data_IF_598958895840
#
_entry.id   IF_598958895840
#
_cell.length_a   1.000
_cell.length_b   1.000
_cell.length_c   1.000
_cell.angle_alpha   90.00
_cell.angle_beta   90.00
_cell.angle_gamma   90.00
#
_symmetry.space_group_name_H-M   'P 1'
#
loop_
_entity.id
_entity.type
_entity.pdbx_description
1 polymer ?
#
# COMPACT_ATOMS: atom_id res chain seq x y z
N UNK A 1 9.66 -3.87 -20.84
CA UNK A 1 9.87 -4.95 -20.71
C UNK A 1 11.02 -5.49 -21.38
N UNK A 2 11.95 -6.62 -20.92
CA UNK A 2 13.21 -6.94 -21.84
C UNK A 2 12.32 -8.51 -22.55
N UNK A 3 12.35 -9.00 -23.81
CA UNK A 3 11.60 -9.79 -24.17
C UNK A 3 11.63 -11.55 -23.61
N UNK A 4 13.23 -11.30 -22.10
CA UNK A 4 13.16 -12.36 -21.50
C UNK A 4 11.90 -12.34 -20.38
N UNK A 5 11.11 -11.11 -20.05
CA UNK A 5 9.88 -11.22 -18.81
C UNK A 5 8.87 -11.53 -19.89
N UNK A 6 8.85 -11.23 -21.08
CA UNK A 6 7.72 -11.89 -22.00
C UNK A 6 7.77 -13.08 -21.79
N UNK A 7 8.76 -13.98 -22.46
CA UNK A 7 8.47 -15.14 -22.60
C UNK A 7 8.41 -15.67 -21.01
N UNK A 8 9.13 -15.67 -19.95
CA UNK A 8 8.56 -16.01 -18.78
C UNK A 8 7.27 -16.32 -18.13
N UNK A 9 6.48 -14.96 -18.33
CA UNK A 9 5.53 -14.82 -18.08
C UNK A 9 4.38 -15.87 -19.29
N UNK A 10 4.61 -16.06 -20.28
CA UNK A 10 3.86 -17.06 -21.04
C UNK A 10 4.16 -18.85 -20.92
N UNK A 11 5.43 -18.59 -19.93
CA UNK A 11 5.37 -19.36 -19.76
C UNK A 11 5.33 -20.37 -18.50
N UNK A 12 5.12 -19.42 -17.27
CA UNK A 12 5.02 -19.37 -15.50
C UNK A 12 3.30 -19.23 -15.18
N UNK A 13 2.69 -18.29 -16.01
CA UNK A 13 1.49 -17.99 -16.14
C UNK A 13 0.30 -18.97 -16.27
N UNK A 14 0.08 -20.10 -17.29
CA UNK A 14 -0.77 -20.98 -17.20
C UNK A 14 -0.46 -22.23 -16.45
N UNK A 15 0.74 -22.25 -16.01
CA UNK A 15 1.00 -23.60 -14.63
C UNK A 15 0.49 -23.20 -13.55
N UNK A 16 0.44 -21.38 -13.11
CA UNK A 16 -0.38 -20.90 -11.78
C UNK A 16 -1.97 -21.28 -11.75
N UNK A 17 -2.68 -20.29 -13.56
CA UNK A 17 -3.88 -20.20 -14.04
C UNK A 17 -4.67 -22.12 -13.91
N UNK A 18 -3.65 -23.13 -14.41
CA UNK A 18 -4.05 -24.66 -14.43
C UNK A 18 -4.67 -24.82 -12.73
N UNK A 19 -4.33 -24.70 -11.41
CA UNK A 19 -4.18 -24.37 -10.30
C UNK A 19 -5.15 -23.72 -9.76
N UNK A 20 -5.54 -22.71 -10.32
CA UNK A 20 -6.61 -21.38 -9.88
C UNK A 20 -7.23 -21.14 -10.98
N UNK A 21 -7.17 -19.82 -11.96
CA UNK A 21 -8.30 -19.53 -12.78
C UNK A 21 -7.43 -18.36 -13.75
N UNK A 22 -8.14 -18.22 -14.51
CA UNK A 22 -7.72 -17.34 -15.84
C UNK A 22 -7.25 -15.96 -15.34
N UNK A 23 -8.57 -15.83 -14.32
CA UNK A 23 -8.16 -14.25 -13.85
C UNK A 23 -7.36 -13.74 -12.87
N UNK A 24 -6.89 -14.87 -12.01
CA UNK A 24 -6.11 -14.66 -10.89
C UNK A 24 -5.11 -13.86 -10.12
N UNK A 25 -4.82 -13.25 -9.38
CA UNK A 25 -4.10 -11.93 -9.43
C UNK A 25 -3.27 -12.30 -7.84
N UNK A 26 -1.91 -12.80 -7.47
CA UNK A 26 -1.28 -12.71 -6.46
C UNK A 26 -1.13 -11.68 -6.02
N UNK A 27 -1.15 -10.61 -6.40
CA UNK A 27 -1.09 -8.99 -5.76
C UNK A 27 -2.39 -8.62 -5.08
N UNK A 28 -3.16 -9.30 -5.16
CA UNK A 28 -4.70 -9.24 -4.74
C UNK A 28 -4.59 -9.46 -3.26
N UNK A 29 -3.45 -10.51 -2.99
CA UNK A 29 -3.38 -11.30 -2.09
C UNK A 29 -2.14 -10.39 -0.71
N UNK A 30 -1.51 -10.23 -1.64
CA UNK A 30 0.00 -9.72 -0.87
C UNK A 30 0.29 -8.71 -1.26
N UNK A 31 -0.07 -7.78 -2.26
CA UNK A 31 -0.04 -6.49 -2.20
C UNK A 31 -1.35 -5.34 -1.40
N UNK A 32 -0.91 -3.98 -0.83
CA UNK A 32 -1.74 -3.50 -0.43
C UNK A 32 -1.66 -1.95 -0.35
N UNK A 33 -2.20 -1.01 -0.46
CA UNK A 33 -1.80 0.36 -0.05
C UNK A 33 -2.65 0.67 1.10
N UNK A 34 -2.61 1.62 1.90
CA UNK A 34 -3.29 1.63 3.01
C UNK A 34 -2.97 3.32 3.66
N UNK A 35 -4.53 3.89 3.43
CA UNK A 35 -4.70 5.70 3.75
C UNK A 35 -5.18 5.40 5.43
N UNK A 36 -4.44 5.96 6.33
CA UNK A 36 -5.04 5.75 7.85
C UNK A 36 -5.59 6.45 8.07
N UNK A 37 -5.33 7.97 7.34
CA UNK A 37 -6.05 9.20 7.53
C UNK A 37 -7.47 9.20 7.28
N UNK A 38 -7.70 8.61 5.61
CA UNK A 38 -8.84 8.45 5.16
C UNK A 38 -9.87 7.20 5.65
N UNK A 39 -9.50 6.18 6.18
CA UNK A 39 -9.94 4.32 6.80
C UNK A 39 -9.69 3.91 5.06
N UNK A 40 -9.19 4.07 4.15
CA UNK A 40 -9.06 3.53 2.82
C UNK A 40 -8.27 2.43 2.65
N UNK A 41 -8.33 1.05 1.95
CA UNK A 41 -7.48 0.85 1.15
C UNK A 41 -7.51 0.18 -0.44
N UNK A 42 -6.58 -0.40 -1.25
CA UNK A 42 -6.80 -0.92 -2.22
C UNK A 42 -5.62 -2.45 -2.30
N UNK A 43 -5.55 -3.29 -2.75
CA UNK A 43 -4.14 -4.41 -3.12
C UNK A 43 -3.48 -3.76 -3.93
N UNK A 44 -3.90 -3.12 -4.47
CA UNK A 44 -2.65 -1.98 -5.88
C UNK A 44 -2.63 -0.82 -6.61
N UNK A 45 -2.11 -0.40 -7.13
CA UNK A 45 -2.45 0.99 -7.63
C UNK A 45 -3.50 1.51 -8.44
N UNK A 46 -3.97 0.27 -9.32
CA UNK A 46 -5.07 0.25 -10.52
C UNK A 46 -6.73 0.65 -9.84
N UNK A 47 -6.90 -0.37 -8.60
CA UNK A 47 -8.33 -0.02 -8.11
C UNK A 47 -8.67 1.30 -7.90
N UNK A 48 -9.67 2.04 -7.55
CA UNK A 48 -10.11 2.48 -6.63
C UNK A 48 -10.00 2.50 -5.07
N UNK A 49 -9.78 3.06 -4.24
CA UNK A 49 -9.61 3.08 -2.99
C UNK A 49 -10.84 2.53 -2.24
N UNK A 50 -11.36 1.86 -1.46
CA UNK A 50 -12.68 1.57 -0.93
C UNK A 50 -11.97 1.96 0.60
N UNK A 51 -13.86 2.46 1.16
CA UNK A 51 -13.25 2.44 2.72
C UNK A 51 -12.81 0.73 3.52
N UNK A 52 -12.45 1.02 4.09
CA UNK A 52 -12.31 -0.65 5.33
C UNK A 52 -13.02 -0.15 6.68
N UNK A 53 -14.17 -0.85 6.64
CA UNK A 53 -15.40 -0.79 7.36
C UNK A 53 -14.98 -0.84 9.26
N UNK A 54 -15.36 0.08 9.87
CA UNK A 54 -15.11 0.22 11.45
C UNK A 54 -15.63 -1.14 11.97
N UNK A 55 -16.59 -1.78 11.48
CA UNK A 55 -16.90 -2.71 12.34
C UNK A 55 -15.91 -3.68 12.31
N UNK A 56 -15.85 -4.15 11.36
CA UNK A 56 -14.37 -5.18 10.61
C UNK A 56 -13.12 -5.01 11.80
N UNK A 57 -12.53 -3.85 11.98
CA UNK A 57 -11.95 -3.81 12.48
C UNK A 57 -11.63 -4.04 14.29
N UNK A 58 -12.90 -4.03 14.86
CA UNK A 58 -13.26 -4.23 16.42
C UNK A 58 -12.85 -5.85 16.78
N UNK A 59 -13.06 -6.62 15.68
CA UNK A 59 -12.32 -8.17 15.47
C UNK A 59 -11.11 -8.73 15.15
N UNK A 60 -10.91 -7.65 14.16
CA UNK A 60 -9.82 -8.06 13.17
C UNK A 60 -8.70 -6.92 12.95
N UNK A 61 -7.91 -6.67 13.55
CA UNK A 61 -6.87 -5.73 13.73
C UNK A 61 -6.47 -5.25 11.58
N UNK A 62 -6.55 -6.75 11.09
CA UNK A 62 -5.89 -7.06 10.00
C UNK A 62 -7.14 -6.96 8.73
N UNK A 63 -8.36 -6.24 8.91
CA UNK A 63 -9.06 -5.84 7.84
C UNK A 63 -8.61 -4.59 7.13
N UNK A 64 -7.20 -3.72 7.63
CA UNK A 64 -6.24 -3.02 7.03
C UNK A 64 -6.29 -3.72 5.63
N UNK A 65 -6.40 -4.76 5.49
CA UNK A 65 -5.77 -5.71 4.40
C UNK A 65 -6.78 -6.54 3.95
N UNK A 66 -7.58 -6.87 4.65
CA UNK A 66 -8.48 -7.87 4.72
C UNK A 66 -10.04 -7.70 5.06
N UNK A 67 -10.15 -7.08 4.64
CA UNK A 67 -11.35 -6.57 4.43
C UNK A 67 -12.81 -7.78 3.40
N UNK A 68 -14.02 -7.72 4.23
CA UNK A 68 -14.94 -8.68 3.45
C UNK A 68 -14.90 -8.48 1.89
N UNK A 69 -15.08 -6.78 1.67
CA UNK A 69 -14.94 -6.66 -0.12
C UNK A 69 -13.79 -7.14 -0.70
N UNK A 70 -12.46 -7.19 -0.21
CA UNK A 70 -10.76 -8.00 -0.35
C UNK A 70 -11.05 -9.28 -0.87
N UNK A 71 -11.30 -9.93 0.23
CA UNK A 71 -11.78 -11.45 0.23
C UNK A 71 -13.04 -12.09 -0.88
N UNK A 72 -13.78 -11.49 -1.52
CA UNK A 72 -14.87 -11.24 -2.02
C UNK A 72 -14.36 -11.22 -3.34
N UNK A 73 -13.53 -10.06 -3.39
CA UNK A 73 -13.21 -9.75 -4.90
C UNK A 73 -11.88 -11.19 -5.32
N UNK A 74 -11.11 -11.88 -4.09
CA UNK A 74 -10.09 -12.96 -4.32
C UNK A 74 -11.26 -14.15 -4.74
N UNK A 75 -12.14 -14.45 -3.88
CA UNK A 75 -12.97 -14.83 -4.09
C UNK A 75 -13.55 -15.49 -5.88
N UNK A 76 -13.78 -14.19 -6.62
CA UNK A 76 -14.35 -14.14 -8.20
C UNK A 76 -13.14 -14.03 -8.51
N UNK A 77 -11.89 -14.14 -8.46
CA UNK A 77 -10.49 -14.21 -8.85
C UNK A 77 -10.41 -15.69 -8.84
N UNK A 78 -10.95 -16.74 -7.52
CA UNK A 78 -10.27 -17.66 -7.50
C UNK A 78 -11.65 -18.67 -8.25
N UNK A 79 -13.18 -17.96 -8.85
CA UNK A 79 -13.77 -18.46 -9.64
C UNK A 79 -14.06 -17.92 -11.05
N UNK A 80 -12.42 -17.37 -11.34
CA UNK A 80 -12.96 -17.09 -12.78
C UNK A 80 -13.16 -16.01 -13.04
N UNK A 81 -14.15 -15.29 -12.51
CA UNK A 81 -14.72 -14.04 -12.57
C UNK A 81 -13.62 -12.74 -12.55
N UNK A 82 -13.80 -11.69 -12.93
CA UNK A 82 -13.17 -10.26 -12.88
C UNK A 82 -13.81 -9.23 -12.45
N UNK A 83 -13.04 -8.91 -11.57
CA UNK A 83 -13.71 -7.75 -10.29
C UNK A 83 -13.69 -6.56 -11.25
N UNK A 84 -14.44 -5.14 -10.62
CA UNK A 84 -14.61 -4.42 -11.31
C UNK A 84 -13.59 -3.74 -11.27
N UNK A 85 -13.14 -3.68 -10.10
CA UNK A 85 -11.74 -2.52 -9.48
C UNK A 85 -10.31 -3.28 -10.43
N UNK A 86 -10.59 -3.96 -11.41
CA UNK A 86 -9.39 -4.53 -11.89
C UNK A 86 -9.44 -4.09 -13.27
N UNK A 87 -10.22 -3.34 -13.76
CA UNK A 87 -10.73 -2.70 -14.88
C UNK A 87 -9.70 -2.57 -15.96
N UNK A 88 -8.80 -1.67 -15.36
CA UNK A 88 -7.31 -1.37 -16.21
C UNK A 88 -6.41 -2.32 -16.67
N UNK A 89 -6.61 -3.68 -16.00
CA UNK A 89 -5.72 -4.91 -16.76
C UNK A 89 -6.92 -5.49 -17.43
N UNK A 90 -7.75 -5.44 -17.49
CA UNK A 90 -8.60 -6.03 -17.89
C UNK A 90 -8.44 -5.22 -19.41
N UNK A 91 -8.88 -4.57 -19.30
CA UNK A 91 -8.37 -3.34 -21.29
C UNK A 91 -7.26 -4.02 -21.74
N UNK A 92 -6.16 -3.76 -20.72
CA UNK A 92 -5.15 -4.26 -21.38
C UNK A 92 -5.26 -5.63 -21.90
N UNK A 93 -5.36 -6.60 -21.55
CA UNK A 93 -5.16 -7.84 -21.74
C UNK A 93 -6.44 -8.18 -23.05
N UNK A 94 -7.19 -6.93 -23.10
CA UNK A 94 -8.32 -7.08 -24.36
C UNK A 94 -8.03 -6.40 -25.54
N UNK A 95 -6.73 -5.89 -25.57
CA UNK A 95 -5.85 -5.24 -26.63
C UNK A 95 -5.46 -6.19 -27.05
N UNK A 96 -5.21 -7.44 -26.92
CA UNK A 96 -4.37 -8.59 -27.70
C UNK A 96 -4.08 -9.77 -26.87
N UNK A 97 -3.54 -10.72 -27.95
CA UNK A 97 -2.66 -11.86 -26.76
C UNK A 97 -0.99 -11.54 -26.41
N UNK A 98 -0.88 -10.33 -26.78
CA UNK A 98 0.66 -9.68 -26.45
C UNK A 98 0.96 -8.82 -25.56
N UNK A 99 -0.24 -8.49 -25.48
CA UNK A 99 -0.58 -7.62 -23.84
C UNK A 99 -0.37 -7.87 -22.56
N UNK A 100 0.67 -7.65 -21.79
CA UNK A 100 0.44 -8.26 -20.35
C UNK A 100 0.33 -7.32 -19.44
N UNK A 101 -0.95 -7.19 -18.70
CA UNK A 101 -1.03 -6.46 -17.65
C UNK A 101 0.07 -6.49 -16.72
N UNK A 102 -0.34 -5.59 -15.95
CA UNK A 102 0.56 -5.50 -14.43
C UNK A 102 -0.15 -6.80 -13.57
N UNK A 103 -1.47 -7.20 -13.24
CA UNK A 103 -1.85 -8.22 -12.70
C UNK A 103 -0.25 -9.72 -13.11
N UNK A 104 -0.38 -9.74 -14.50
CA UNK A 104 0.37 -11.05 -14.97
C UNK A 104 1.87 -10.78 -14.16
N UNK A 105 2.32 -9.31 -14.64
CA UNK A 105 3.65 -9.26 -14.30
C UNK A 105 4.11 -9.50 -13.15
N UNK A 106 2.73 -8.68 -11.83
CA UNK A 106 2.65 -9.07 -10.56
C UNK A 106 2.88 -10.71 -9.59
N UNK A 107 1.55 -11.61 -10.42
CA UNK A 107 2.08 -12.14 -10.25
C UNK A 107 3.21 -13.33 -10.59
N UNK A 108 3.29 -13.25 -11.61
CA UNK A 108 5.19 -13.59 -12.22
C UNK A 108 5.91 -13.29 -10.53
N UNK A 109 6.46 -12.02 -10.30
CA UNK A 109 7.09 -11.61 -9.82
C UNK A 109 7.08 -12.02 -8.38
N UNK A 110 6.24 -12.15 -7.77
CA UNK A 110 5.42 -12.46 -6.23
C UNK A 110 5.42 -14.12 -6.51
N UNK A 111 5.23 -14.61 -7.31
CA UNK A 111 5.12 -16.48 -7.46
C UNK A 111 7.20 -16.79 -7.37
N UNK A 112 7.84 -16.25 -8.50
CA UNK A 112 9.23 -16.53 -8.23
C UNK A 112 9.69 -15.90 -6.66
N UNK A 113 9.25 -14.71 -6.65
CA UNK A 113 10.28 -14.47 -5.16
C UNK A 113 9.45 -15.30 -3.85
N UNK A 114 8.48 -16.71 -3.96
CA UNK A 114 8.15 -17.49 -3.22
C UNK A 114 7.00 -18.38 -3.78
N UNK A 115 7.46 -19.11 -4.10
CA UNK A 115 6.16 -20.18 -4.63
C UNK A 115 4.70 -20.52 -4.17
N UNK A 116 5.78 -20.27 -1.99
CA UNK A 116 4.64 -21.31 -1.61
C UNK A 116 3.70 -20.37 -0.87
N UNK A 117 3.28 -19.01 -2.01
CA UNK A 117 1.84 -18.42 -1.19
C UNK A 117 1.33 -18.70 -2.38
N UNK A 118 1.81 -19.48 -3.42
CA UNK A 118 0.59 -20.11 -4.56
C UNK A 118 -0.54 -21.39 -3.39
N UNK A 119 0.80 -21.89 -3.31
CA UNK A 119 -0.10 -23.00 -2.44
C UNK A 119 -0.66 -22.87 -0.82
N UNK A 120 -0.04 -21.77 -0.19
CA UNK A 120 -0.85 -20.71 0.71
C UNK A 120 -2.61 -20.80 0.46
N UNK A 121 -2.57 -20.47 -0.87
CA UNK A 121 -3.59 -19.54 -1.10
C UNK A 121 -4.92 -21.07 -1.40
N UNK A 122 -4.08 -21.76 -2.47
CA UNK A 122 -4.78 -22.85 -2.92
C UNK A 122 -5.47 -23.59 -2.09
N UNK A 123 -4.58 -24.31 -0.55
CA UNK A 123 -4.91 -25.06 0.00
C UNK A 123 -5.63 -24.27 1.51
N UNK A 124 -6.04 -23.42 1.21
CA UNK A 124 -6.47 -22.90 2.48
C UNK A 124 -8.21 -21.85 1.87
N UNK A 125 -9.07 -21.97 2.95
CA UNK A 125 -10.73 -20.99 2.69
C UNK A 125 -10.18 -19.90 1.90
N UNK A 126 -10.75 -19.26 0.89
CA UNK A 126 -10.75 -18.17 0.20
C UNK A 126 -11.13 -17.42 1.15
N UNK A 127 -11.72 -17.18 2.00
CA UNK A 127 -11.66 -15.62 3.01
C UNK A 127 -10.67 -16.10 4.57
N UNK A 128 -10.00 -16.91 4.25
CA UNK A 128 -8.58 -16.71 5.65
C UNK A 128 -8.13 -15.13 5.42
N UNK A 129 -7.64 -14.88 6.21
CA UNK A 129 -6.86 -13.56 6.50
C UNK A 129 -5.10 -13.95 5.81
N UNK A 130 -5.24 -13.00 5.32
CA UNK A 130 -3.68 -12.95 4.50
C UNK A 130 -2.64 -11.79 5.01
N UNK A 131 -1.32 -11.64 5.55
CA UNK A 131 -0.72 -10.89 5.38
C UNK A 131 0.35 -10.92 4.02
N UNK A 132 -0.07 -9.41 3.17
CA UNK A 132 1.21 -8.85 2.55
C UNK A 132 2.31 -9.15 2.86
N UNK A 133 3.04 -8.99 1.40
CA UNK A 133 4.49 -9.53 1.35
C UNK A 133 4.88 -7.75 0.89
N UNK A 134 4.05 -6.97 0.68
CA UNK A 134 4.05 -5.61 0.10
C UNK A 134 2.85 -4.74 0.97
N UNK A 135 3.25 -3.57 1.88
CA UNK A 135 2.59 -2.54 2.41
C UNK A 135 3.10 -1.44 1.92
N UNK A 136 2.13 -0.34 0.78
CA UNK A 136 2.47 0.91 1.14
C UNK A 136 1.20 1.37 2.23
N UNK A 137 2.26 1.97 3.13
CA UNK A 137 1.00 2.83 4.30
C UNK A 137 0.90 4.53 4.45
N UNK A 138 0.48 5.12 4.46
CA UNK A 138 0.39 6.36 4.76
C UNK A 138 -0.43 6.49 6.69
N UNK A 139 0.10 6.95 7.12
CA UNK A 139 -0.29 7.01 8.68
C UNK A 139 -1.17 8.67 8.87
N UNK A 140 -0.51 9.70 7.72
CA UNK A 140 -1.09 10.98 7.81
C UNK A 140 -1.15 11.61 6.71
N UNK A 141 -1.91 12.70 6.28
CA UNK A 141 -1.86 13.75 5.32
C UNK A 141 -1.22 14.77 5.23
N UNK A 142 -0.85 15.15 7.21
CA UNK A 142 0.33 16.14 7.58
C UNK A 142 1.29 16.17 6.44
N UNK A 143 1.55 17.58 5.76
CA UNK A 143 2.75 17.66 5.12
C UNK A 143 2.89 19.16 4.80
N UNK A 144 4.16 20.12 4.87
CA UNK A 144 4.85 20.90 4.77
C UNK A 144 4.22 21.37 3.16
N UNK A 145 4.73 20.66 2.36
CA UNK A 145 4.72 21.02 1.04
C UNK A 145 3.07 21.12 0.20
N UNK A 146 3.03 21.68 -0.68
CA UNK A 146 1.85 21.72 -1.67
C UNK A 146 2.35 21.70 -3.40
N UNK A 147 2.95 20.83 -3.47
CA UNK A 147 3.54 20.44 -5.05
C UNK A 147 2.50 19.86 -6.20
N UNK A 148 2.58 20.83 -7.41
CA UNK A 148 1.58 20.65 -8.53
C UNK A 148 1.34 19.35 -8.52
N UNK A 149 1.88 18.12 -8.65
CA UNK A 149 1.48 16.95 -8.71
C UNK A 149 0.65 16.51 -7.63
N UNK A 150 0.33 17.04 -6.77
CA UNK A 150 0.17 16.64 -5.03
C UNK A 150 -1.43 16.63 -5.45
N UNK A 151 -2.38 16.05 -4.47
CA UNK A 151 -3.35 16.19 -4.17
C UNK A 151 -3.69 16.72 -2.76
N UNK A 152 -4.74 17.61 -2.91
CA UNK A 152 -5.78 18.16 -1.31
C UNK A 152 -5.52 16.81 -0.17
N UNK A 153 -5.95 15.29 -0.84
CA UNK A 153 -6.30 14.23 0.34
C UNK A 153 -4.83 13.90 0.71
N UNK A 154 -3.68 14.33 0.15
CA UNK A 154 -2.61 13.53 0.52
C UNK A 154 -1.25 14.96 1.24
N UNK A 155 -1.79 16.09 0.99
CA UNK A 155 -1.24 17.10 1.54
C UNK A 155 -2.33 18.39 2.17
N UNK A 156 -2.27 18.52 4.12
CA UNK A 156 -2.57 18.99 4.54
C UNK A 156 -2.86 20.51 4.15
N UNK A 157 -1.59 21.51 3.91
CA UNK A 157 -1.07 21.93 3.48
C UNK A 157 -2.24 22.52 2.09
N UNK A 158 -2.12 21.68 0.58
CA UNK A 158 -2.89 21.74 -0.18
C UNK A 158 -4.36 21.82 0.05
N UNK A 159 -4.65 21.25 1.32
CA UNK A 159 -6.23 21.10 1.93
C UNK A 159 -6.50 22.48 2.40
N UNK A 160 -5.72 22.99 3.27
CA UNK A 160 -5.92 24.38 3.83
C UNK A 160 -5.89 25.25 2.76
N UNK A 161 -4.80 24.99 1.45
CA UNK A 161 -5.31 25.86 0.48
C UNK A 161 -6.36 25.89 -0.27
N UNK A 162 -6.69 24.65 -0.46
CA UNK A 162 -8.06 24.28 -1.41
C UNK A 162 -9.57 24.85 0.04
N UNK A 163 -9.65 25.27 0.97
CA UNK A 163 -10.47 25.50 1.67
C UNK A 163 -10.31 27.17 2.01
N UNK A 164 -9.24 28.07 1.59
CA UNK A 164 -8.99 28.88 1.47
C UNK A 164 -9.08 29.60 0.37
N UNK A 165 -8.91 29.52 -0.66
CA UNK A 165 -8.93 29.68 -1.83
C UNK A 165 -9.85 29.11 -3.35
N UNK A 166 -10.86 28.62 -2.42
CA UNK A 166 -11.51 27.41 -3.24
C UNK A 166 -10.37 26.01 -3.95
N UNK A 167 -11.27 25.08 -4.38
CA UNK A 167 -10.18 23.90 -5.41
C UNK A 167 -10.12 24.34 -6.60
N UNK A 168 -8.59 24.11 -7.10
CA UNK A 168 -8.45 24.30 -8.34
C UNK A 168 -9.43 23.56 -9.07
N UNK A 169 -9.86 24.22 -10.18
CA UNK A 169 -11.04 23.92 -11.49
C UNK A 169 -9.92 23.60 -12.92
N UNK A 170 -10.79 23.11 -13.96
CA UNK A 170 -10.29 23.11 -15.16
C UNK A 170 -9.08 21.73 -15.39
N UNK A 171 -9.07 21.16 -14.18
CA UNK A 171 -7.74 20.12 -14.53
C UNK A 171 -7.69 19.32 -14.85
N UNK A 172 -7.17 18.04 -16.08
CA UNK A 172 -7.14 16.87 -16.54
C UNK A 172 -6.55 15.98 -15.18
N UNK A 173 -6.70 16.17 -14.31
CA UNK A 173 -5.81 15.36 -13.11
C UNK A 173 -6.85 15.07 -12.03
N UNK A 174 -8.28 15.62 -12.18
CA UNK A 174 -8.74 14.66 -11.52
C UNK A 174 -9.54 16.07 -10.85
N UNK A 175 -10.71 15.78 -9.44
CA UNK A 175 -11.15 16.91 -8.45
C UNK A 175 -11.02 16.85 -7.21
N UNK A 176 -9.97 18.23 -6.85
CA UNK A 176 -9.30 19.09 -6.10
C UNK A 176 -10.40 19.48 -5.22
N UNK A 177 -11.85 19.36 -5.28
CA UNK A 177 -12.66 19.73 -4.37
C UNK A 177 -12.63 19.02 -2.91
N UNK A 178 -12.74 19.57 -1.61
CA UNK A 178 -12.00 18.85 -0.79
C UNK A 178 -13.46 18.43 0.10
N UNK A 179 -14.81 18.84 -0.01
CA UNK A 179 -15.57 18.61 0.62
C UNK A 179 -15.84 17.02 0.67
N UNK A 180 -16.33 16.76 -0.61
CA UNK A 180 -16.28 15.06 -0.62
C UNK A 180 -15.65 13.82 0.33
N UNK A 181 -14.48 14.36 1.04
CA UNK A 181 -13.65 13.72 1.87
C UNK A 181 -13.33 14.48 3.02
N UNK A 182 -13.55 15.86 3.23
CA UNK A 182 -12.95 16.75 4.47
C UNK A 182 -14.11 16.05 5.98
N UNK A 183 -14.82 15.47 5.67
CA UNK A 183 -15.30 14.69 6.88
C UNK A 183 -15.21 13.39 7.29
N UNK A 184 -14.19 12.67 6.32
CA UNK A 184 -13.54 11.64 6.70
C UNK A 184 -12.59 11.60 6.87
N UNK A 185 -11.30 12.71 7.37
CA UNK A 185 -9.98 12.75 7.55
C UNK A 185 -9.95 12.89 9.32
N UNK A 186 -9.44 11.73 9.86
CA UNK A 186 -8.34 11.93 10.81
C UNK A 186 -7.74 12.61 10.90
N UNK A 187 -7.94 13.74 11.83
CA UNK A 187 -6.62 14.77 11.81
C UNK A 187 -5.77 14.17 13.26
N UNK A 188 -5.95 13.72 13.91
CA UNK A 188 -4.84 13.11 15.05
C UNK A 188 -4.78 11.80 15.07
N UNK A 189 -4.00 11.22 15.49
CA UNK A 189 -3.32 9.90 15.63
C UNK A 189 -4.26 8.97 16.77
N UNK A 190 -4.27 9.66 17.78
CA UNK A 190 -4.87 9.09 19.18
C UNK A 190 -6.60 8.89 18.88
N UNK A 191 -7.28 9.53 18.01
CA UNK A 191 -8.89 9.14 18.27
C UNK A 191 -9.06 8.46 16.53
N UNK A 192 -8.15 7.63 16.24
CA UNK A 192 -7.77 7.15 14.43
C UNK A 192 -7.78 5.78 14.79
N UNK A 193 -8.96 5.37 14.42
CA UNK A 193 -9.32 3.72 14.83
C UNK A 193 -8.79 2.86 13.62
N UNK A 194 -7.91 3.47 12.73
CA UNK A 194 -7.22 2.87 12.09
C UNK A 194 -5.52 2.71 12.24
N UNK A 195 -4.98 3.67 12.68
CA UNK A 195 -3.61 3.80 13.75
C UNK A 195 -3.93 3.00 14.48
N UNK A 196 -4.84 3.01 15.52
CA UNK A 196 -5.08 1.91 16.67
C UNK A 196 -4.71 0.47 15.97
N UNK A 197 -5.75 -0.04 15.11
CA UNK A 197 -5.74 -1.11 14.44
C UNK A 197 -4.69 -1.53 13.63
N UNK A 198 -3.46 -0.92 13.18
CA UNK A 198 -2.59 -0.54 12.49
C UNK A 198 -1.29 -1.35 13.61
N UNK A 199 -1.84 -0.65 14.66
CA UNK A 199 -0.72 -1.32 16.39
C UNK A 199 -1.11 -2.39 16.50
N UNK A 200 -2.35 -2.43 16.63
CA UNK A 200 -2.67 -4.15 16.86
C UNK A 200 -2.02 -5.01 15.97
N UNK A 201 -2.13 -4.82 14.33
CA UNK A 201 -1.76 -5.56 13.71
C UNK A 201 0.00 -6.03 13.56
N UNK A 202 0.45 -4.65 13.76
CA UNK A 202 1.50 -4.77 13.72
C UNK A 202 2.94 -6.24 14.37
N UNK A 203 2.58 -6.53 14.96
CA UNK A 203 3.07 -7.98 15.74
C UNK A 203 3.13 -8.47 15.10
N UNK A 204 2.01 -9.25 14.19
CA UNK A 204 1.79 -10.13 13.65
C UNK A 204 2.30 -10.23 12.25
N UNK A 205 1.67 -9.01 11.44
CA UNK A 205 2.20 -8.64 9.74
C UNK A 205 3.57 -8.23 9.84
N UNK A 206 4.65 -7.76 10.73
CA UNK A 206 5.98 -7.72 10.64
C UNK A 206 6.87 -8.64 10.28
N UNK A 207 6.31 -10.05 11.30
CA UNK A 207 6.96 -11.28 11.06
C UNK A 207 7.01 -11.76 9.45
N UNK A 208 6.03 -11.70 8.48
CA UNK A 208 6.16 -12.03 7.82
C UNK A 208 6.33 -10.73 6.26
N UNK A 209 6.28 -9.39 6.69
CA UNK A 209 6.90 -8.68 5.93
C UNK A 209 7.85 -8.24 5.28
N UNK A 210 7.78 -8.53 4.06
CA UNK A 210 8.98 -8.75 3.11
C UNK A 210 9.42 -6.73 2.63
N UNK A 211 8.28 -6.55 2.60
CA UNK A 211 8.81 -4.60 1.70
C UNK A 211 7.61 -4.17 3.13
N UNK A 212 7.98 -2.84 3.47
CA UNK A 212 7.23 -1.74 4.18
C UNK A 212 7.41 -0.28 3.59
N UNK A 213 6.81 0.44 2.70
CA UNK A 213 6.80 1.81 2.40
C UNK A 213 6.11 2.43 3.05
N UNK A 214 6.48 3.30 3.87
CA UNK A 214 5.88 4.85 4.34
C UNK A 214 5.57 5.81 3.66
N UNK A 215 4.73 6.04 2.55
CA UNK A 215 4.26 7.44 2.54
C UNK A 215 3.10 8.34 3.02
N UNK A 216 2.42 9.10 2.36
CA UNK A 216 1.54 9.72 2.80
C UNK A 216 1.98 11.27 2.58
N UNK A 217 1.46 12.46 3.74
CA UNK A 217 2.23 13.59 3.59
C UNK A 217 3.57 13.45 3.91
N UNK A 218 4.09 14.33 4.77
CA UNK A 218 5.29 14.16 5.12
C UNK A 218 5.95 13.21 6.15
N UNK A 219 6.43 12.24 6.05
CA UNK A 219 6.59 10.94 6.74
C UNK A 219 7.35 11.59 7.48
N UNK A 220 8.77 12.64 7.52
CA UNK A 220 9.59 13.01 8.42
C UNK A 220 8.71 13.52 9.75
N UNK A 221 7.85 14.49 9.41
CA UNK A 221 6.77 15.32 10.41
C UNK A 221 5.73 14.50 10.69
N UNK A 222 5.36 13.09 10.72
CA UNK A 222 4.64 12.31 11.37
C UNK A 222 5.42 11.60 12.79
N UNK A 223 3.99 11.87 13.71
CA UNK A 223 4.68 11.13 14.73
C UNK A 223 4.85 9.40 14.96
N UNK A 224 3.79 8.89 13.96
CA UNK A 224 3.70 7.55 13.92
C UNK A 224 4.91 6.48 12.82
N UNK A 225 5.58 7.69 12.50
CA UNK A 225 7.07 7.49 11.51
C UNK A 225 8.03 6.99 12.31
N UNK A 226 8.45 7.81 13.36
CA UNK A 226 9.06 7.76 14.48
C UNK A 226 8.80 6.49 15.80
N UNK A 227 7.57 6.03 15.43
CA UNK A 227 7.57 5.22 16.65
C UNK A 227 7.34 3.71 15.47
N UNK A 228 7.08 3.88 14.66
CA UNK A 228 7.77 2.76 13.87
C UNK A 228 9.10 2.73 13.88
N UNK A 229 9.93 3.51 13.85
CA UNK A 229 11.39 3.16 13.68
C UNK A 229 11.81 2.79 15.01
N UNK A 230 11.51 3.36 16.11
CA UNK A 230 11.72 2.63 17.67
C UNK A 230 11.35 1.47 17.53
N UNK A 231 10.20 0.94 17.05
CA UNK A 231 9.63 -0.56 17.29
C UNK A 231 10.67 -1.34 16.36
N UNK A 232 11.51 -1.03 15.28
CA UNK A 232 12.41 -1.50 14.47
C UNK A 232 13.53 -1.34 15.13
N UNK A 233 13.78 -0.42 15.80
CA UNK A 233 14.98 -0.53 17.01
C UNK A 233 14.99 -1.37 18.10
N UNK A 234 13.73 -1.39 18.69
CA UNK A 234 13.65 -2.46 19.91
C UNK A 234 13.69 -4.03 19.42
N UNK A 235 13.29 -3.91 18.30
CA UNK A 235 12.47 -5.41 17.51
C UNK A 235 13.19 -5.47 16.17
N UNK A 236 14.32 -6.08 15.78
CA UNK A 236 14.89 -5.97 14.20
C UNK A 236 14.20 -6.97 14.08
N UNK A 237 13.94 -6.68 12.68
CA UNK A 237 13.63 -7.12 11.27
C UNK A 237 14.65 -7.24 10.15
N UNK A 238 15.19 -8.40 10.10
CA UNK A 238 16.39 -8.50 9.22
C UNK A 238 16.00 -9.14 7.78
N UNK A 239 14.66 -9.44 7.33
CA UNK A 239 14.08 -9.73 6.41
C UNK A 239 13.44 -8.65 5.37
N UNK A 240 13.09 -7.66 6.33
CA UNK A 240 11.90 -6.37 5.86
C UNK A 240 13.16 -5.25 5.06
N UNK A 241 12.85 -5.20 4.07
CA UNK A 241 13.19 -3.79 3.08
C UNK A 241 12.05 -2.58 3.12
N UNK A 242 13.22 -1.33 4.40
CA UNK A 242 12.45 -0.34 4.35
C UNK A 242 12.25 0.45 3.64
N UNK A 243 11.43 1.22 3.13
CA UNK A 243 11.00 2.13 2.38
C UNK A 243 10.55 3.21 2.45
N UNK A 244 11.23 5.06 2.78
CA UNK A 244 10.20 5.73 2.99
C UNK A 244 10.55 6.69 2.13
N UNK A 245 9.03 7.41 1.62
CA UNK A 245 8.67 8.62 0.62
C UNK A 245 8.94 10.01 1.65
N UNK A 246 9.69 11.00 1.25
CA UNK A 246 10.27 12.14 1.78
C UNK A 246 10.66 13.34 0.78
N UNK A 247 9.75 14.63 1.07
CA UNK A 247 10.16 16.06 0.11
C UNK A 247 11.53 16.48 0.83
N UNK A 248 12.33 15.80 1.82
CA UNK A 248 13.19 16.44 2.33
C UNK A 248 13.04 17.56 3.05
N UNK A 249 12.16 18.63 2.88
CA UNK A 249 11.72 19.49 3.48
C UNK A 249 11.34 19.81 4.83
N UNK A 250 10.99 18.54 5.57
CA UNK A 250 11.32 18.91 7.40
C UNK A 250 11.81 19.48 7.53
N UNK A 251 11.67 20.28 9.24
CA UNK A 251 12.85 21.18 10.07
C UNK A 251 13.36 20.59 10.12
N UNK A 252 15.00 21.07 10.24
CA UNK A 252 16.04 20.49 10.60
C UNK A 252 15.97 19.52 11.89
N UNK A 253 15.73 20.04 12.86
CA UNK A 253 15.35 19.33 14.44
C UNK A 253 14.49 18.00 13.85
N UNK A 254 13.67 17.64 12.85
CA UNK A 254 12.63 16.46 12.88
C UNK A 254 14.08 15.70 12.23
N UNK A 255 14.63 16.51 10.91
CA UNK A 255 15.52 15.70 9.92
C UNK A 255 16.74 14.91 10.84
N UNK A 256 17.14 15.59 11.60
CA UNK A 256 17.94 15.13 12.73
C UNK A 256 17.71 14.31 13.50
N UNK A 257 16.49 14.40 14.04
CA UNK A 257 15.67 13.21 14.91
C UNK A 257 15.55 11.53 14.06
N UNK A 258 15.30 12.28 12.80
CA UNK A 258 14.92 10.74 11.19
C UNK A 258 16.33 10.15 11.40
N UNK A 259 17.52 10.82 10.96
CA UNK A 259 18.78 10.25 11.08
C UNK A 259 18.95 9.65 12.69
N UNK A 260 18.74 10.16 13.20
CA UNK A 260 19.37 9.31 14.96
C UNK A 260 18.29 7.87 14.77
N UNK A 261 17.21 8.40 14.29
CA UNK A 261 16.63 6.83 14.61
C UNK A 261 17.04 5.99 13.63
N UNK A 262 17.58 6.28 12.61
CA UNK A 262 17.61 5.32 11.39
C UNK A 262 18.75 5.05 11.32
N UNK A 263 19.95 5.55 11.87
CA UNK A 263 21.49 5.44 11.53
C UNK A 263 21.56 3.97 12.49
N UNK A 264 21.32 3.97 13.86
CA UNK A 264 21.43 2.54 14.07
C UNK A 264 20.72 1.27 13.71
N UNK A 265 19.41 1.37 12.94
CA UNK A 265 18.29 0.59 11.93
C UNK A 265 19.68 0.41 10.99
N UNK A 266 20.26 1.10 10.19
CA UNK A 266 21.07 0.56 8.77
C UNK A 266 22.74 0.28 9.57
N UNK A 267 23.31 0.80 10.39
CA UNK A 267 24.54 0.33 10.82
C UNK A 267 24.63 -1.02 11.62
N UNK A 268 23.99 -1.19 12.39
CA UNK A 268 23.41 -2.64 12.63
C UNK A 268 22.58 -3.68 11.92
N UNK A 269 22.50 -3.04 10.97
CA UNK A 269 21.57 -4.27 9.84
C UNK A 269 20.22 -4.90 10.41
N UNK A 270 19.27 -3.87 11.20
CA UNK A 270 17.90 -4.35 11.77
C UNK A 270 17.02 -4.53 10.54
N UNK A 271 17.78 -4.17 9.38
CA UNK A 271 16.03 -4.27 8.28
C UNK A 271 17.53 -4.96 7.00
N UNK A 272 16.59 -5.71 6.45
CA UNK A 272 17.42 -6.37 5.14
C UNK A 272 18.05 -5.07 4.20
N UNK A 273 17.02 -4.40 3.68
CA UNK A 273 17.83 -3.00 2.88
C UNK A 273 16.60 -1.37 3.83
N UNK A 274 17.32 -0.46 3.59
CA UNK A 274 16.42 0.68 3.35
C UNK A 274 16.82 1.38 2.46
N UNK A 275 15.76 2.27 2.17
CA UNK A 275 16.01 2.92 0.87
C UNK A 275 15.01 4.45 1.30
N UNK A 276 15.53 5.39 1.31
CA UNK A 276 15.13 6.94 1.06
C UNK A 276 14.37 6.84 -0.50
N UNK A 277 13.06 7.40 -0.93
CA UNK A 277 12.71 8.12 -1.96
C UNK A 277 12.49 9.78 -1.86
N UNK A 278 13.24 10.36 -2.77
CA UNK A 278 12.69 11.55 -2.67
C UNK A 278 11.71 12.31 -3.63
N UNK A 279 10.75 13.25 -3.52
CA UNK A 279 9.96 13.75 -4.08
C UNK A 279 10.29 15.11 -4.41
N UNK A 280 11.03 15.65 -5.22
CA UNK A 280 11.07 16.89 -5.50
C UNK A 280 10.41 17.70 -6.40
N UNK A 281 9.21 18.35 -6.41
CA UNK A 281 9.15 19.51 -7.39
C UNK A 281 10.12 20.78 -7.37
#
# INVERSE_FOLDING_TARGET
MSNYEHDRIKEILPQIESKTSPTFCLAKWHHVTIYLHLGETHSCYHPQPHIIPLEELKENPSALHNTKQKKLERKQMLDGEKPIGCTYCWNVEAMGPDYISDRKQRTLAIHEGDGRRLEDIINNPWDMNVNPEYIELSFGNQCNFKCGYCHPRYSSRFFDEAKEFGPYTDLNSGDYSVEWFENKLYKNDEDNPYVEAWWKWWPSVSKTLNILRITGGEPLIHGSTYRLLDEINKNPMPNLELNINSNIGANPKLFDRFIDKLKPIIEKKKVKKFKLFTSID
#
